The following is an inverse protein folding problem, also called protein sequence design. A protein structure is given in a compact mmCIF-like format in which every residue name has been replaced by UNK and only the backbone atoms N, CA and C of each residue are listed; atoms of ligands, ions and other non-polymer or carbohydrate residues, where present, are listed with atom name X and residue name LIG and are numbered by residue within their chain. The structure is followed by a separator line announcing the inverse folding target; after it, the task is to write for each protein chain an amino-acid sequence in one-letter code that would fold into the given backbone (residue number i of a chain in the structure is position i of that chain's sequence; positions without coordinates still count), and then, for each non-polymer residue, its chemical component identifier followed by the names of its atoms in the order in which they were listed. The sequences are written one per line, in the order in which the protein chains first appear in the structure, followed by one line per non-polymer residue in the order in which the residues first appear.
data_IF_834013168109
#
_entry.id   IF_834013168109
#
_cell.length_a   1.000
_cell.length_b   1.000
_cell.length_c   1.000
_cell.angle_alpha   90.00
_cell.angle_beta   90.00
_cell.angle_gamma   90.00
#
_symmetry.space_group_name_H-M   'P 1'
#
loop_
_entity.id
_entity.type
_entity.pdbx_description
1 polymer ?
#
# COMPACT_ATOMS: atom_id res chain seq x y z
N UNK A 1 6.10 -33.82 -5.83
CA UNK A 1 5.09 -33.39 -5.56
C UNK A 1 4.92 -34.17 -3.68
N UNK A 2 4.78 -33.02 -2.99
CA UNK A 2 4.23 -33.23 -1.13
C UNK A 2 3.45 -31.95 -0.95
N UNK A 3 2.22 -32.14 -1.20
CA UNK A 3 1.12 -31.01 -1.13
C UNK A 3 0.05 -31.17 0.42
N UNK A 4 0.78 -31.67 1.25
CA UNK A 4 0.96 -31.81 2.59
C UNK A 4 0.71 -30.97 3.96
N UNK A 5 0.89 -29.57 3.69
CA UNK A 5 1.08 -29.01 4.80
C UNK A 5 -0.29 -27.78 4.96
N UNK A 6 -1.06 -27.89 3.67
CA UNK A 6 -1.87 -26.37 3.77
C UNK A 6 -3.89 -27.53 4.26
N UNK A 7 -3.52 -27.96 5.35
CA UNK A 7 -5.17 -28.37 4.88
C UNK A 7 -5.46 -28.60 7.03
N UNK A 8 -5.09 -28.57 7.87
CA UNK A 8 -4.92 -29.25 9.11
C UNK A 8 -5.82 -28.49 10.20
N UNK A 9 -5.87 -27.17 9.46
CA UNK A 9 -6.56 -25.99 10.84
C UNK A 9 -7.87 -25.40 9.86
N UNK A 10 -8.25 -25.40 9.15
CA UNK A 10 -9.49 -24.18 8.80
C UNK A 10 -11.05 -25.38 9.58
N UNK A 11 -10.64 -26.40 9.83
CA UNK A 11 -11.93 -26.55 10.55
C UNK A 11 -11.54 -26.92 11.98
N UNK A 12 -11.37 -26.90 12.40
CA UNK A 12 -10.51 -26.65 13.99
C UNK A 12 -11.57 -25.58 14.66
N UNK A 13 -12.36 -26.12 15.76
CA UNK A 13 -12.96 -25.28 16.86
C UNK A 13 -12.41 -24.05 17.09
N UNK A 14 -12.84 -22.55 16.79
CA UNK A 14 -12.68 -21.19 17.10
C UNK A 14 -11.68 -21.08 18.26
N UNK A 15 -11.95 -22.24 19.71
CA UNK A 15 -11.49 -22.22 21.02
C UNK A 15 -9.85 -23.10 20.58
N UNK A 16 -10.10 -23.92 19.73
CA UNK A 16 -8.30 -25.01 19.62
C UNK A 16 -7.68 -23.23 19.06
N UNK A 17 -8.03 -22.64 17.81
CA UNK A 17 -7.30 -21.75 17.29
C UNK A 17 -6.64 -20.59 18.24
N UNK A 18 -7.66 -20.03 19.57
CA UNK A 18 -6.74 -19.54 20.93
C UNK A 18 -6.14 -19.88 21.24
N UNK A 19 -6.24 -21.17 21.74
CA UNK A 19 -5.08 -21.59 22.49
C UNK A 19 -3.52 -22.01 21.41
N UNK A 20 -3.34 -21.41 20.32
CA UNK A 20 -2.33 -21.47 19.69
C UNK A 20 -1.15 -20.07 19.80
N UNK A 21 -2.76 -18.97 20.16
CA UNK A 21 -2.21 -17.68 19.82
C UNK A 21 -1.48 -17.04 21.02
N UNK A 22 -0.24 -16.59 21.15
CA UNK A 22 0.67 -15.67 22.29
C UNK A 22 -0.05 -15.42 23.33
N UNK A 23 0.34 -15.55 24.60
CA UNK A 23 -0.43 -15.30 25.61
C UNK A 23 -0.67 -13.91 25.66
N UNK A 24 0.18 -12.81 25.61
CA UNK A 24 -0.39 -11.42 25.33
C UNK A 24 -1.87 -11.35 24.22
N UNK A 25 -1.43 -11.81 23.36
CA UNK A 25 -3.16 -11.59 22.35
C UNK A 25 -4.01 -12.29 22.98
N UNK A 26 -3.81 -13.41 23.82
CA UNK A 26 -5.10 -14.11 24.49
C UNK A 26 -5.43 -13.08 25.27
N UNK A 27 -4.93 -12.52 26.38
CA UNK A 27 -5.37 -11.82 27.63
C UNK A 27 -5.83 -10.71 26.76
N UNK A 28 -5.34 -10.03 25.97
CA UNK A 28 -5.68 -9.05 25.03
C UNK A 28 -7.38 -8.74 24.73
N UNK A 29 -7.54 -9.85 23.83
CA UNK A 29 -8.21 -9.96 23.33
C UNK A 29 -9.72 -10.58 24.33
N UNK A 30 -8.73 -11.52 25.67
CA UNK A 30 -10.19 -11.90 26.39
C UNK A 30 -10.42 -10.51 27.51
N UNK A 31 -10.43 -9.54 27.80
CA UNK A 31 -10.98 -8.22 27.92
C UNK A 31 -11.63 -7.04 26.84
N UNK A 32 -11.46 -8.01 25.76
CA UNK A 32 -12.30 -7.34 24.75
C UNK A 32 -14.00 -7.23 25.01
N UNK A 33 -14.36 -5.89 25.36
CA UNK A 33 -16.00 -6.21 25.10
C UNK A 33 -16.82 -6.49 23.55
N UNK A 34 -17.56 -6.76 23.08
CA UNK A 34 -18.56 -6.88 21.58
C UNK A 34 -18.30 -5.76 20.82
N UNK A 35 -17.97 -4.46 21.68
CA UNK A 35 -18.05 -3.09 21.30
C UNK A 35 -16.35 -2.61 20.47
N UNK A 36 -15.59 -3.31 21.50
CA UNK A 36 -13.89 -2.99 21.14
C UNK A 36 -13.48 -3.91 19.96
N UNK A 37 -14.27 -5.04 20.45
CA UNK A 37 -14.22 -6.19 18.95
C UNK A 37 -14.18 -5.19 17.53
N UNK A 38 -15.72 -5.00 17.56
CA UNK A 38 -15.86 -4.24 16.31
C UNK A 38 -15.07 -2.80 15.86
N UNK A 39 -14.73 -2.39 16.78
CA UNK A 39 -14.19 -1.09 16.91
C UNK A 39 -12.72 -1.71 16.16
N UNK A 40 -11.68 -2.57 16.92
CA UNK A 40 -10.87 -3.11 16.27
C UNK A 40 -10.72 -3.62 14.71
N UNK A 41 -11.88 -4.37 14.58
CA UNK A 41 -11.97 -4.38 13.06
C UNK A 41 -11.78 -3.53 12.05
N UNK A 42 -12.75 -2.85 12.32
CA UNK A 42 -12.49 -2.06 11.65
C UNK A 42 -11.40 -0.56 11.54
N UNK A 43 -10.74 -0.66 12.69
CA UNK A 43 -8.99 -0.25 12.64
C UNK A 43 -8.15 -0.88 11.89
N UNK A 44 -8.26 -2.06 11.49
CA UNK A 44 -7.63 -3.08 10.66
C UNK A 44 -7.76 -2.77 9.18
N UNK A 45 -8.91 -2.83 9.20
CA UNK A 45 -9.67 -2.40 7.72
C UNK A 45 -8.99 -1.27 7.30
N UNK A 46 -9.53 -0.25 7.55
CA UNK A 46 -8.88 1.46 7.79
C UNK A 46 -6.97 0.96 7.65
N UNK A 47 -6.08 0.74 8.55
CA UNK A 47 -5.21 0.97 8.15
C UNK A 47 -4.11 0.16 6.96
N UNK A 48 -5.10 -0.71 6.92
CA UNK A 48 -4.87 -2.18 5.35
C UNK A 48 -5.45 -1.20 4.47
N UNK A 49 -6.41 -0.29 4.44
CA UNK A 49 -7.05 1.08 2.99
C UNK A 49 -5.78 1.76 3.36
N UNK A 50 -5.17 2.58 4.59
CA UNK A 50 -4.05 3.68 3.99
C UNK A 50 -2.75 2.96 3.66
N UNK A 51 -2.76 1.96 3.83
CA UNK A 51 -0.92 1.20 3.74
C UNK A 51 -1.15 1.03 2.04
N UNK A 52 -2.72 0.94 1.17
CA UNK A 52 -2.46 0.82 0.20
C UNK A 52 -2.80 1.79 -0.90
N UNK A 53 -3.60 2.86 -0.06
CA UNK A 53 -3.17 4.17 -0.68
C UNK A 53 -2.19 4.83 -0.50
N UNK A 54 -1.51 5.20 0.57
CA UNK A 54 0.01 5.24 1.14
C UNK A 54 0.86 5.34 -0.07
N UNK A 55 1.36 3.89 -0.31
CA UNK A 55 1.56 3.49 -1.63
C UNK A 55 1.31 3.85 -2.79
N UNK A 56 -0.01 3.77 -3.11
CA UNK A 56 -0.52 4.77 -4.37
C UNK A 56 0.16 5.91 -4.98
N UNK A 57 -0.01 6.73 -3.83
CA UNK A 57 -0.19 8.03 -3.12
C UNK A 57 1.75 8.71 -3.82
N UNK A 58 2.56 7.71 -2.72
CA UNK A 58 3.75 7.86 -3.30
C UNK A 58 4.58 8.08 -4.74
N UNK A 59 3.67 6.95 -5.31
CA UNK A 59 3.89 7.33 -7.00
C UNK A 59 3.38 7.53 -7.64
N UNK A 60 1.94 8.23 -7.14
CA UNK A 60 1.63 9.58 -8.02
C UNK A 60 2.35 10.67 -7.65
N UNK A 61 2.72 10.92 -6.66
CA UNK A 61 3.44 12.13 -6.11
C UNK A 61 5.09 11.75 -7.19
N UNK A 62 6.02 10.84 -6.75
CA UNK A 62 7.05 10.74 -8.04
C UNK A 62 6.65 10.47 -9.27
N UNK A 63 5.82 10.44 -9.80
CA UNK A 63 5.68 10.66 -11.50
C UNK A 63 4.44 12.04 -11.76
N UNK A 64 4.34 12.59 -10.71
CA UNK A 64 4.06 14.25 -10.92
C UNK A 64 5.56 15.00 -11.49
N UNK A 65 5.86 14.46 -10.43
CA UNK A 65 7.38 15.47 -10.24
C UNK A 65 8.11 15.39 -11.44
N UNK A 66 8.23 13.80 -11.77
CA UNK A 66 8.87 13.67 -12.61
C UNK A 66 8.25 13.81 -14.46
N UNK A 67 6.90 13.81 -14.21
CA UNK A 67 6.36 14.25 -15.74
C UNK A 67 6.71 15.76 -15.67
N UNK A 68 6.50 17.14 -14.73
CA UNK A 68 6.92 18.27 -14.21
C UNK A 68 8.48 18.91 -15.14
N UNK A 69 9.15 17.66 -14.47
CA UNK A 69 10.75 18.06 -15.02
C UNK A 69 10.55 17.24 -16.40
N UNK A 70 10.05 16.42 -16.77
CA UNK A 70 10.10 15.44 -18.37
C UNK A 70 9.35 16.68 -18.93
N UNK A 71 8.25 17.35 -18.84
CA UNK A 71 7.73 18.37 -19.54
C UNK A 71 8.85 19.94 -20.03
N UNK A 72 9.02 20.42 -18.96
CA UNK A 72 10.18 21.22 -18.97
C UNK A 72 11.38 20.89 -19.59
N UNK A 73 11.82 19.59 -19.66
CA UNK A 73 13.27 19.48 -20.45
C UNK A 73 12.91 19.25 -22.15
N UNK A 74 11.71 18.68 -22.25
CA UNK A 74 11.18 18.51 -23.49
C UNK A 74 10.87 19.74 -24.21
N UNK A 75 10.63 20.76 -23.45
CA UNK A 75 10.09 22.16 -24.15
C UNK A 75 11.53 22.90 -24.53
N UNK A 76 12.37 22.69 -23.57
CA UNK A 76 13.88 23.10 -24.07
C UNK A 76 14.52 22.74 -25.28
N UNK A 77 14.12 21.56 -25.29
CA UNK A 77 14.61 20.55 -26.21
C UNK A 77 14.10 20.67 -27.63
N UNK A 78 12.61 21.07 -27.66
CA UNK A 78 11.82 21.63 -28.88
C UNK A 78 12.21 22.68 -29.30
N UNK A 79 12.49 23.91 -28.29
CA UNK A 79 12.81 24.92 -28.74
C UNK A 79 13.83 25.32 -29.38
N UNK A 80 15.41 23.99 -28.77
CA UNK A 80 16.72 24.48 -29.19
C UNK A 80 16.41 23.83 -30.75
N UNK A 81 15.91 22.67 -31.08
CA UNK A 81 15.68 22.16 -32.64
C UNK A 81 14.74 23.31 -33.18
N UNK A 82 13.65 23.83 -32.67
CA UNK A 82 13.29 25.21 -33.80
C UNK A 82 14.59 26.25 -33.79
N UNK A 83 15.30 26.27 -32.67
CA UNK A 83 15.92 27.67 -32.95
C UNK A 83 16.89 27.04 -33.89
N UNK A 84 17.66 26.28 -34.16
CA UNK A 84 18.28 25.41 -35.84
C UNK A 84 18.04 26.05 -36.80
N UNK A 85 16.60 26.40 -37.18
CA UNK A 85 16.11 26.96 -37.88
C UNK A 85 16.09 27.95 -38.23
N UNK A 86 16.11 29.06 -37.45
CA UNK A 86 15.99 30.15 -37.66
C UNK A 86 17.08 30.77 -37.66
N UNK A 87 17.31 32.13 -38.82
CA UNK A 87 18.01 32.31 -39.63
C UNK A 87 19.16 33.03 -38.59
N UNK A 88 20.05 33.33 -38.66
CA UNK A 88 20.94 34.55 -37.80
C UNK A 88 20.14 35.87 -38.01
N UNK A 89 20.48 36.44 -36.57
CA UNK A 89 19.91 37.95 -36.90
C UNK A 89 20.90 38.94 -37.44
N UNK A 90 20.16 39.83 -38.61
CA UNK A 90 20.99 40.45 -39.49
C UNK A 90 21.43 42.18 -38.91
#
# INVERSE_FOLDING_TARGET
MDGRIANMDETAKPAERMAELPEETREFLAQLREEDIATLKDGVRLVNAIRTVGTFMKWLIVGFLGFVVGVVMLGESVLKIIAWFRPPPV
#
